data_IF_050730301650
#
_entry.id   IF_050730301650
#
_cell.length_a   1.000
_cell.length_b   1.000
_cell.length_c   1.000
_cell.angle_alpha   90.00
_cell.angle_beta   90.00
_cell.angle_gamma   90.00
#
_symmetry.space_group_name_H-M   'P 1'
#
loop_
_entity.id
_entity.type
_entity.pdbx_description
1 polymer ?
#
# COMPACT_ATOMS: atom_id res chain seq x y z
N UNK A 1 33.54 -14.45 31.06
CA UNK A 1 33.60 -15.12 30.51
C UNK A 1 31.65 -15.76 30.18
N UNK A 2 31.26 -15.26 29.21
CA UNK A 2 31.65 -14.80 27.57
C UNK A 2 30.34 -14.71 27.03
N UNK A 3 30.79 -13.35 25.95
CA UNK A 3 29.74 -12.93 25.30
C UNK A 3 29.88 -13.18 24.04
N UNK A 4 28.53 -14.16 23.98
CA UNK A 4 28.24 -14.58 22.54
C UNK A 4 28.20 -13.51 21.62
N UNK A 5 29.00 -13.59 20.47
CA UNK A 5 29.17 -12.53 19.42
C UNK A 5 28.04 -13.05 18.03
N UNK A 6 26.55 -12.83 18.31
CA UNK A 6 25.81 -13.11 17.16
C UNK A 6 26.35 -12.69 15.66
N UNK A 7 27.17 -13.02 14.61
CA UNK A 7 27.08 -12.90 13.50
C UNK A 7 25.96 -12.92 12.89
N UNK A 8 26.11 -11.09 12.25
CA UNK A 8 25.01 -11.34 11.55
C UNK A 8 25.27 -11.45 10.35
N UNK A 9 25.29 -12.94 9.52
CA UNK A 9 25.93 -13.27 8.26
C UNK A 9 25.42 -12.32 7.29
N UNK A 10 26.14 -11.37 6.91
CA UNK A 10 25.03 -10.27 5.83
C UNK A 10 26.07 -10.87 4.84
N UNK A 11 24.87 -11.73 3.67
CA UNK A 11 25.38 -12.07 2.54
C UNK A 11 26.14 -11.52 1.61
N UNK A 12 27.44 -11.47 1.27
CA UNK A 12 28.10 -10.63 0.54
C UNK A 12 27.76 -11.72 -0.83
N UNK A 13 26.58 -11.59 -1.60
CA UNK A 13 26.57 -11.28 -2.87
C UNK A 13 27.53 -11.03 -4.04
N UNK A 14 28.24 -11.73 -4.61
CA UNK A 14 29.55 -10.88 -5.99
C UNK A 14 28.53 -10.60 -6.62
N UNK A 15 29.00 -9.42 -7.40
CA UNK A 15 28.33 -8.41 -8.50
C UNK A 15 28.02 -9.60 -9.61
N UNK A 16 26.87 -9.56 -9.61
CA UNK A 16 26.58 -10.05 -10.53
C UNK A 16 27.43 -9.74 -12.14
N UNK A 17 28.46 -10.76 -12.41
CA UNK A 17 29.11 -10.71 -13.58
C UNK A 17 28.49 -10.78 -14.77
N UNK A 18 28.37 -9.44 -15.49
CA UNK A 18 27.34 -9.45 -16.70
C UNK A 18 28.27 -10.38 -17.88
N UNK A 19 27.54 -11.13 -18.35
CA UNK A 19 27.53 -12.25 -19.41
C UNK A 19 27.40 -12.38 -20.91
N UNK A 20 28.17 -11.86 -21.92
CA UNK A 20 27.99 -11.62 -22.67
C UNK A 20 27.93 -12.68 -23.82
N UNK A 21 26.72 -12.95 -24.79
CA UNK A 21 27.28 -14.09 -25.50
C UNK A 21 26.37 -13.51 -27.09
N UNK A 22 27.13 -13.38 -28.13
CA UNK A 22 26.67 -13.13 -29.60
C UNK A 22 25.15 -13.90 -30.21
N UNK A 23 23.56 -13.39 -30.21
CA UNK A 23 22.88 -14.45 -30.60
C UNK A 23 23.08 -13.93 -32.50
N UNK A 24 22.08 -15.15 -33.00
CA UNK A 24 21.52 -14.43 -34.45
C UNK A 24 20.54 -13.57 -34.23
N UNK A 25 20.37 -12.46 -35.09
CA UNK A 25 19.26 -11.53 -35.00
C UNK A 25 17.97 -12.06 -35.01
N UNK A 26 17.57 -13.68 -35.23
CA UNK A 26 16.21 -14.11 -35.23
C UNK A 26 16.11 -14.48 -33.75
N UNK A 27 16.70 -15.00 -33.16
CA UNK A 27 17.11 -15.34 -31.32
C UNK A 27 17.05 -14.03 -30.46
N UNK A 28 17.79 -12.63 -30.90
CA UNK A 28 17.57 -11.52 -30.48
C UNK A 28 16.77 -11.03 -30.61
N UNK A 29 15.53 -11.19 -31.63
CA UNK A 29 14.33 -10.53 -31.71
C UNK A 29 13.06 -11.55 -30.97
N UNK A 30 13.33 -12.93 -31.34
CA UNK A 30 12.60 -13.74 -30.51
C UNK A 30 12.61 -12.94 -28.75
N UNK A 31 13.73 -13.26 -28.40
CA UNK A 31 13.74 -13.41 -26.56
C UNK A 31 13.32 -11.40 -26.25
N UNK A 32 14.16 -9.96 -26.99
CA UNK A 32 13.63 -8.73 -26.92
C UNK A 32 11.95 -8.82 -27.09
N UNK A 33 11.20 -9.24 -28.25
CA UNK A 33 10.05 -9.24 -28.01
C UNK A 33 9.07 -10.05 -26.70
N UNK A 34 9.78 -10.61 -26.32
CA UNK A 34 9.30 -10.78 -24.96
C UNK A 34 8.71 -10.13 -23.78
N UNK A 35 9.96 -9.05 -23.84
CA UNK A 35 9.87 -8.18 -23.04
C UNK A 35 9.44 -6.62 -22.92
N UNK A 36 8.69 -6.09 -24.23
CA UNK A 36 7.72 -5.38 -24.54
C UNK A 36 6.41 -5.67 -24.70
N UNK A 37 6.01 -4.82 -23.88
CA UNK A 37 4.22 -4.95 -23.39
C UNK A 37 4.20 -5.12 -24.97
N UNK A 38 2.57 -5.55 -25.11
CA UNK A 38 1.80 -5.37 -26.22
C UNK A 38 1.20 -4.03 -26.44
N UNK A 39 0.26 -3.77 -27.61
CA UNK A 39 -0.42 -2.73 -27.66
C UNK A 39 -1.33 -2.54 -26.76
N UNK A 40 -1.78 -1.68 -26.35
CA UNK A 40 -2.98 -1.22 -25.13
C UNK A 40 -2.69 -1.74 -23.78
N UNK A 41 -1.69 -2.67 -23.85
CA UNK A 41 -1.09 -3.18 -21.93
C UNK A 41 -0.35 -2.07 -21.51
N UNK A 42 -0.86 -1.94 -19.88
CA UNK A 42 0.08 -0.93 -19.40
C UNK A 42 0.68 -1.69 -18.36
N UNK A 43 2.15 -1.11 -18.04
CA UNK A 43 2.93 -1.68 -16.87
C UNK A 43 2.45 -1.01 -15.67
N UNK A 44 1.22 -1.60 -14.87
CA UNK A 44 1.18 -1.05 -13.21
C UNK A 44 2.79 -0.76 -12.62
N UNK A 45 2.90 0.29 -11.97
CA UNK A 45 3.54 0.56 -11.30
C UNK A 45 3.19 0.69 -9.84
N UNK A 46 3.77 0.05 -8.46
CA UNK A 46 2.81 0.30 -7.41
C UNK A 46 4.14 1.20 -6.45
N UNK A 47 3.53 1.77 -6.04
CA UNK A 47 4.22 3.19 -4.80
C UNK A 47 3.71 3.49 -3.80
N UNK A 48 4.13 3.71 -2.95
CA UNK A 48 4.03 4.00 -1.53
C UNK A 48 3.75 2.57 -0.53
N UNK A 49 2.59 2.72 -0.02
CA UNK A 49 2.50 1.12 0.98
C UNK A 49 2.54 -0.22 0.43
N UNK A 50 2.21 -0.02 -1.43
CA UNK A 50 2.52 -1.55 -1.88
C UNK A 50 3.67 -0.91 -2.98
N UNK A 51 4.44 -0.42 -2.94
CA UNK A 51 5.68 -0.67 -3.66
C UNK A 51 6.36 -2.24 -2.70
N UNK A 52 6.98 -2.53 -4.01
CA UNK A 52 8.20 -3.55 -3.46
C UNK A 52 9.35 -3.70 -2.60
N UNK A 53 9.58 -2.58 -2.25
CA UNK A 53 10.30 -2.27 -1.07
C UNK A 53 9.81 -2.33 0.38
N UNK A 54 8.27 -2.18 0.12
CA UNK A 54 7.50 -1.95 1.57
C UNK A 54 6.78 -3.28 1.79
N UNK A 55 7.44 -4.18 1.33
CA UNK A 55 6.21 -5.33 1.40
C UNK A 55 6.36 -6.15 2.96
N UNK A 56 7.25 -5.44 3.73
CA UNK A 56 7.30 -6.02 5.31
C UNK A 56 6.21 -4.89 6.06
N UNK A 57 6.37 -3.62 5.56
CA UNK A 57 5.29 -2.49 6.12
C UNK A 57 4.04 -2.73 5.57
N UNK A 58 3.78 -3.55 4.89
CA UNK A 58 2.76 -3.93 4.10
C UNK A 58 1.88 -4.99 5.08
N UNK A 59 2.62 -5.96 5.63
CA UNK A 59 2.39 -7.14 6.07
C UNK A 59 1.91 -6.76 7.68
N UNK A 60 2.92 -5.96 8.00
CA UNK A 60 2.95 -5.53 8.99
C UNK A 60 1.20 -4.26 9.81
N UNK A 61 1.22 -3.98 8.90
CA UNK A 61 -0.37 -2.78 8.72
C UNK A 61 -1.06 -3.98 8.71
N UNK A 62 -1.25 -4.86 7.58
CA UNK A 62 -2.36 -6.13 7.77
C UNK A 62 -2.47 -6.73 8.84
N UNK A 63 -1.57 -6.85 9.77
CA UNK A 63 -1.42 -7.56 10.98
C UNK A 63 -2.61 -6.88 12.06
N UNK A 64 -2.14 -5.62 11.79
CA UNK A 64 -2.44 -4.47 12.94
C UNK A 64 -3.92 -4.22 12.62
N UNK A 65 -4.29 -4.52 11.30
CA UNK A 65 -5.49 -4.02 10.94
C UNK A 65 -6.56 -5.27 11.41
N UNK A 66 -6.19 -6.48 11.16
CA UNK A 66 -6.47 -8.14 11.57
C UNK A 66 -6.79 -7.98 13.28
N UNK A 67 -6.42 -7.34 13.84
CA UNK A 67 -6.09 -7.06 15.37
C UNK A 67 -7.59 -6.53 15.37
N UNK A 68 -8.47 -7.40 16.64
CA UNK A 68 -9.84 -6.89 16.95
C UNK A 68 -9.82 -5.55 17.75
N UNK A 69 -10.64 -4.65 17.01
CA UNK A 69 -11.00 -4.09 18.09
C UNK A 69 -11.57 -3.22 19.20
N UNK A 70 -10.64 -3.57 19.85
CA UNK A 70 -11.46 -3.29 21.33
C UNK A 70 -12.46 -2.32 21.40
N UNK A 71 -13.98 -2.94 21.67
CA UNK A 71 -14.89 -2.25 21.91
C UNK A 71 -15.38 -1.84 22.87
N UNK A 72 -14.85 -0.06 22.58
CA UNK A 72 -15.45 0.92 22.69
C UNK A 72 -16.99 1.81 22.85
N UNK A 73 -17.96 0.63 23.38
CA UNK A 73 -19.04 1.34 23.35
C UNK A 73 -19.20 2.20 24.48
N UNK A 74 -19.21 3.27 24.39
CA UNK A 74 -19.77 3.99 25.79
C UNK A 74 -20.92 4.36 25.15
N UNK A 75 -22.11 4.22 25.85
CA UNK A 75 -23.45 4.75 25.60
C UNK A 75 -23.47 6.43 26.59
N UNK A 76 -23.71 7.13 25.68
CA UNK A 76 -24.82 8.02 26.44
C UNK A 76 -25.52 9.15 25.50
N UNK A 77 -27.26 8.69 26.08
CA UNK A 77 -28.07 9.54 25.62
C UNK A 77 -28.59 10.42 26.14
N UNK A 78 -28.57 11.63 25.40
CA UNK A 78 -29.55 12.35 25.89
C UNK A 78 -30.18 13.63 24.87
N UNK A 79 -30.99 14.07 24.88
CA UNK A 79 -32.10 14.24 23.41
C UNK A 79 -32.04 16.21 23.94
N UNK A 80 -32.01 17.07 22.92
CA UNK A 80 -32.25 18.05 22.25
C UNK A 80 -32.54 18.14 21.07
N UNK A 81 -33.82 18.74 20.63
CA UNK A 81 -34.54 19.33 19.17
C UNK A 81 -34.13 20.31 18.81
N UNK A 82 -33.62 20.31 17.79
CA UNK A 82 -33.75 21.02 16.43
C UNK A 82 -33.15 20.84 15.02
N UNK A 83 -34.39 21.77 13.94
CA UNK A 83 -34.99 21.55 12.73
C UNK A 83 -34.43 20.92 11.85
N UNK A 84 -35.52 20.74 11.02
CA UNK A 84 -34.41 19.39 9.76
C UNK A 84 -33.50 19.72 9.02
N UNK A 85 -32.04 20.01 9.29
CA UNK A 85 -31.47 20.12 8.32
C UNK A 85 -31.16 18.56 8.00
N UNK A 86 -31.46 18.15 7.05
CA UNK A 86 -31.65 17.01 6.30
C UNK A 86 -30.13 16.37 6.50
N UNK A 87 -30.09 15.45 7.72
CA UNK A 87 -28.46 15.15 8.31
C UNK A 87 -28.41 14.28 7.22
N UNK A 88 -27.17 14.19 6.91
CA UNK A 88 -26.63 12.91 5.72
C UNK A 88 -26.80 11.47 6.14
N UNK A 89 -27.37 10.56 5.34
CA UNK A 89 -27.84 9.51 5.79
C UNK A 89 -26.78 8.43 4.93
N UNK A 90 -25.97 7.51 5.59
CA UNK A 90 -25.95 6.26 5.05
C UNK A 90 -26.53 5.34 3.79
N UNK A 91 -26.14 5.47 2.29
CA UNK A 91 -26.52 5.02 1.25
C UNK A 91 -26.91 3.86 1.13
N UNK A 92 -26.24 3.26 2.58
CA UNK A 92 -26.19 1.49 2.75
C UNK A 92 -26.97 0.53 3.75
N UNK A 93 -27.19 1.47 5.03
CA UNK A 93 -27.86 1.14 6.13
C UNK A 93 -29.57 2.50 6.44
N UNK A 94 -29.27 3.58 5.89
CA UNK A 94 -29.71 4.47 5.96
C UNK A 94 -29.63 5.43 7.68
N UNK A 95 -28.29 5.01 8.34
CA UNK A 95 -28.14 5.48 9.41
C UNK A 95 -27.50 6.88 9.19
N UNK A 96 -27.75 8.05 10.39
CA UNK A 96 -27.49 9.16 9.91
C UNK A 96 -25.91 9.26 10.17
N UNK A 97 -24.80 9.98 9.56
CA UNK A 97 -23.95 10.43 9.64
C UNK A 97 -23.60 11.61 10.47
N UNK A 98 -22.59 11.39 11.24
CA UNK A 98 -21.66 12.32 12.38
C UNK A 98 -20.57 12.58 11.49
N UNK A 99 -20.52 14.07 11.37
CA UNK A 99 -19.22 15.00 10.97
C UNK A 99 -18.09 15.19 11.81
N UNK A 100 -16.79 14.16 11.58
CA UNK A 100 -15.94 13.88 12.64
C UNK A 100 -14.66 14.88 12.00
N UNK A 101 -14.76 15.73 10.81
CA UNK A 101 -13.59 17.25 10.78
C UNK A 101 -14.09 17.39 9.14
N UNK A 102 -13.64 18.09 8.99
CA UNK A 102 -13.23 19.11 7.83
C UNK A 102 -11.80 19.17 7.23
N UNK A 103 -11.53 18.64 5.97
CA UNK A 103 -10.30 18.34 5.94
C UNK A 103 -10.38 20.04 4.62
N UNK A 104 -9.43 20.56 5.32
CA UNK A 104 -8.75 21.54 4.51
C UNK A 104 -8.29 20.96 3.14
N UNK A 105 -8.38 21.60 2.01
CA UNK A 105 -7.50 21.15 0.72
C UNK A 105 -5.95 21.14 1.15
N UNK A 106 -5.30 20.52 0.52
CA UNK A 106 -3.83 20.55 0.49
C UNK A 106 -3.42 21.64 -0.43
N UNK A 107 -3.07 22.13 0.37
CA UNK A 107 -2.24 23.38 -0.69
C UNK A 107 -0.97 22.75 -1.17
N UNK A 108 -0.52 22.09 -1.93
CA UNK A 108 0.48 21.33 -2.60
C UNK A 108 0.73 21.52 -3.91
N UNK A 109 1.56 22.19 -4.11
CA UNK A 109 1.85 22.31 -5.75
C UNK A 109 2.09 21.04 -6.43
N UNK A 110 1.75 20.53 -7.21
CA UNK A 110 1.82 18.90 -7.60
C UNK A 110 3.74 18.85 -8.40
N UNK A 111 3.89 17.40 -8.48
CA UNK A 111 5.47 17.42 -8.85
C UNK A 111 5.71 17.72 -9.83
#
# INVERSE_FOLDING_TARGET
MSRVKSLSSTKNQPPSQVRCSTLSAEEFMRRFLQHVLPNRFVKVRYYGLLSPGNRKLLAQARELLAAPAADSHTTARETRAQEPTVAPSCPHCGALLTLIRQLKPRSGVPP
#
